data_IF_138882171228
#
_entry.id   IF_138882171228
#
_cell.length_a   1.000
_cell.length_b   1.000
_cell.length_c   1.000
_cell.angle_alpha   90.00
_cell.angle_beta   90.00
_cell.angle_gamma   90.00
#
_symmetry.space_group_name_H-M   'P 1'
#
loop_
_entity.id
_entity.type
_entity.pdbx_description
1 polymer ?
#
# COMPACT_ATOMS: atom_id res chain seq x y z
N UNK A 1 28.20 -20.58 5.75
CA UNK A 1 26.56 -21.65 6.59
C UNK A 1 25.60 -21.28 4.94
N UNK A 2 25.33 -22.05 4.72
CA UNK A 2 24.34 -21.55 3.74
C UNK A 2 22.86 -21.11 5.03
N UNK A 3 21.88 -20.04 4.69
CA UNK A 3 20.88 -19.96 5.18
C UNK A 3 19.78 -20.42 5.77
N UNK A 4 19.39 -20.48 6.51
CA UNK A 4 18.22 -21.61 6.77
C UNK A 4 17.02 -21.68 5.72
N UNK A 5 16.82 -22.60 4.99
CA UNK A 5 15.15 -22.21 4.65
C UNK A 5 14.22 -21.57 5.36
N UNK A 6 13.53 -20.43 4.77
CA UNK A 6 12.91 -20.12 5.35
C UNK A 6 10.95 -21.01 5.52
N UNK A 7 10.68 -21.04 6.40
CA UNK A 7 9.94 -22.11 6.39
C UNK A 7 8.71 -21.73 6.17
N UNK A 8 7.87 -21.50 5.13
CA UNK A 8 7.04 -21.11 4.12
C UNK A 8 5.49 -21.48 4.48
N UNK A 9 5.67 -22.47 4.90
CA UNK A 9 4.63 -23.49 5.45
C UNK A 9 4.01 -22.39 6.91
N UNK A 10 4.73 -22.88 7.89
CA UNK A 10 4.43 -22.00 9.39
C UNK A 10 3.88 -21.10 8.97
N UNK A 11 4.76 -20.35 8.62
CA UNK A 11 4.59 -18.49 8.42
C UNK A 11 3.37 -18.46 7.52
N UNK A 12 3.36 -18.92 6.16
CA UNK A 12 2.18 -18.59 5.75
C UNK A 12 0.98 -19.19 6.24
N UNK A 13 0.48 -20.14 7.03
CA UNK A 13 -0.63 -20.41 7.89
C UNK A 13 -0.77 -19.47 8.95
N UNK A 14 0.14 -18.82 9.90
CA UNK A 14 0.24 -18.09 10.85
C UNK A 14 -0.27 -16.91 10.08
N UNK A 15 0.45 -15.98 8.85
CA UNK A 15 -0.23 -14.80 8.33
C UNK A 15 -1.65 -14.87 7.36
N UNK A 16 -1.98 -16.23 7.18
CA UNK A 16 -3.50 -16.10 6.63
C UNK A 16 -4.56 -16.19 7.97
N UNK A 17 -3.85 -16.28 9.36
CA UNK A 17 -4.84 -16.40 10.75
C UNK A 17 -4.34 -15.01 11.39
N UNK A 18 -3.40 -14.73 10.97
CA UNK A 18 -3.60 -13.16 11.49
C UNK A 18 -3.86 -11.81 10.61
N UNK A 19 -4.87 -11.73 10.92
CA UNK A 19 -5.67 -10.48 10.04
C UNK A 19 -4.67 -9.31 11.24
N UNK A 20 -3.79 -8.72 10.57
CA UNK A 20 -2.93 -7.92 11.30
C UNK A 20 -4.24 -6.79 11.35
N UNK A 21 -4.77 -6.41 12.62
CA UNK A 21 -5.90 -5.30 13.40
C UNK A 21 -4.66 -4.29 12.63
N UNK A 22 -5.02 -3.61 11.71
CA UNK A 22 -4.38 -2.24 11.51
C UNK A 22 -5.74 -1.30 11.27
N UNK A 23 -6.45 -1.45 12.31
CA UNK A 23 -7.26 -0.38 12.65
C UNK A 23 -6.60 0.86 12.78
N UNK A 24 -6.61 1.78 12.23
CA UNK A 24 -5.83 3.08 12.54
C UNK A 24 -7.02 4.10 13.33
N UNK A 25 -6.82 5.01 14.13
CA UNK A 25 -7.30 5.97 14.20
C UNK A 25 -8.49 6.77 12.92
N UNK A 26 -9.94 7.08 12.82
CA UNK A 26 -10.36 7.45 11.84
C UNK A 26 -9.57 8.91 11.49
N UNK A 27 -8.78 9.73 12.22
CA UNK A 27 -8.30 10.74 11.58
C UNK A 27 -6.66 10.25 11.43
N UNK A 28 -6.22 9.15 11.16
CA UNK A 28 -4.88 8.87 10.45
C UNK A 28 -4.98 8.04 9.26
N UNK A 29 -4.30 8.89 8.13
CA UNK A 29 -4.51 8.40 6.84
C UNK A 29 -3.05 7.96 6.46
N UNK A 30 -2.61 6.99 6.14
CA UNK A 30 -1.28 6.15 5.94
C UNK A 30 -1.09 6.66 4.12
N UNK A 31 0.19 6.75 3.88
CA UNK A 31 0.83 7.07 2.86
C UNK A 31 0.82 5.88 2.15
N UNK A 32 1.08 5.30 2.29
CA UNK A 32 0.47 3.42 1.59
C UNK A 32 -0.72 3.38 0.69
N UNK A 33 -1.89 3.71 1.62
CA UNK A 33 -3.43 4.05 1.09
C UNK A 33 -3.54 5.31 0.39
N UNK A 34 -2.97 6.13 0.17
CA UNK A 34 -2.78 7.32 -0.66
C UNK A 34 -2.88 6.86 -2.26
N UNK A 35 -1.99 6.17 -2.39
CA UNK A 35 -2.28 5.58 -3.86
C UNK A 35 -3.54 4.55 -4.13
N UNK A 36 -4.69 4.12 -3.11
CA UNK A 36 -5.72 3.74 -3.63
C UNK A 36 -6.97 4.58 -3.92
N UNK A 37 -7.89 4.31 -4.63
CA UNK A 37 -9.04 5.09 -4.61
C UNK A 37 -9.57 5.40 -3.72
N UNK A 38 -10.65 6.36 -3.60
CA UNK A 38 -11.18 6.27 -2.18
C UNK A 38 -12.35 5.59 -1.24
N UNK A 39 -12.73 4.93 -2.72
CA UNK A 39 -13.52 3.39 -1.91
C UNK A 39 -12.62 2.42 -1.25
N UNK A 40 -11.36 2.39 -2.19
CA UNK A 40 -10.86 1.52 -1.40
C UNK A 40 -9.95 1.94 0.09
N UNK A 41 -9.85 2.87 0.38
CA UNK A 41 -9.37 4.00 1.23
C UNK A 41 -10.45 3.47 2.50
N UNK A 42 -11.95 3.61 2.32
CA UNK A 42 -13.08 4.03 3.32
C UNK A 42 -13.01 2.32 3.84
N UNK A 43 -13.36 1.37 2.42
CA UNK A 43 -13.23 -0.01 3.11
C UNK A 43 -11.99 -0.33 4.29
N UNK A 44 -10.50 0.06 3.95
CA UNK A 44 -9.92 -0.24 4.53
C UNK A 44 -10.26 0.62 5.55
N UNK A 45 -10.26 1.57 5.76
CA UNK A 45 -10.37 2.06 7.26
C UNK A 45 -11.23 1.37 8.60
N UNK A 46 -12.50 0.74 8.05
CA UNK A 46 -12.94 0.26 8.67
C UNK A 46 -12.85 -1.37 8.60
N UNK A 47 -11.99 -2.11 8.16
CA UNK A 47 -11.87 -3.23 8.27
C UNK A 47 -12.63 -4.23 7.77
N UNK A 48 -13.38 -3.13 6.65
CA UNK A 48 -14.74 -3.74 5.56
C UNK A 48 -14.26 -5.08 4.36
N UNK A 49 -12.93 -5.12 4.33
CA UNK A 49 -12.85 -5.88 3.21
C UNK A 49 -12.00 -7.70 3.37
N UNK A 50 -13.27 -8.23 2.53
CA UNK A 50 -12.32 -9.96 2.67
C UNK A 50 -11.51 -9.83 0.95
N UNK A 51 -10.26 -10.56 1.28
CA UNK A 51 -9.71 -10.59 -0.03
C UNK A 51 -9.51 -12.55 0.31
N UNK A 52 -9.42 -12.57 -1.29
CA UNK A 52 -9.24 -14.52 -1.25
C UNK A 52 -7.99 -14.65 -1.15
N UNK A 53 -7.65 -15.65 -0.78
CA UNK A 53 -6.46 -16.68 -0.37
C UNK A 53 -5.06 -15.98 -1.30
N UNK A 54 -5.13 -16.00 -2.19
CA UNK A 54 -4.60 -15.63 -3.32
C UNK A 54 -3.90 -14.47 -3.12
N UNK A 55 -4.72 -13.10 -3.01
CA UNK A 55 -4.63 -11.92 -3.00
C UNK A 55 -3.50 -11.72 -1.54
N UNK A 56 -4.03 -12.47 -0.81
CA UNK A 56 -3.51 -12.08 0.99
C UNK A 56 -1.88 -12.92 0.90
N UNK A 57 -2.11 -13.98 0.06
CA UNK A 57 -0.23 -14.53 -0.50
C UNK A 57 0.60 -13.70 -1.03
N UNK A 58 -0.24 -13.17 -2.48
CA UNK A 58 0.52 -12.15 -3.21
C UNK A 58 1.10 -10.88 -2.40
N UNK A 59 0.42 -10.07 -1.52
CA UNK A 59 0.41 -8.95 -0.80
C UNK A 59 1.42 -9.88 0.26
N UNK A 60 1.58 -11.09 1.09
CA UNK A 60 2.27 -11.49 1.92
C UNK A 60 4.22 -11.62 1.06
N UNK A 61 3.74 -12.45 -0.46
CA UNK A 61 5.59 -12.45 -0.60
C UNK A 61 5.81 -11.27 -1.09
N UNK A 62 5.29 -9.82 -1.10
CA UNK A 62 5.84 -8.50 -1.71
C UNK A 62 6.30 -8.07 -0.58
N UNK A 63 6.12 -8.32 0.71
CA UNK A 63 6.81 -7.74 2.21
C UNK A 63 7.45 -8.53 2.42
N UNK A 64 7.40 -9.95 2.23
CA UNK A 64 8.60 -10.87 2.38
C UNK A 64 9.69 -10.43 1.60
N UNK A 65 9.93 -10.12 0.20
CA UNK A 65 10.66 -9.94 -0.54
C UNK A 65 11.57 -8.34 0.04
N UNK A 66 10.22 -7.68 -0.04
CA UNK A 66 10.59 -6.59 0.99
C UNK A 66 12.21 -6.35 2.09
N UNK A 67 11.68 -7.43 3.51
CA UNK A 67 12.66 -7.69 4.02
C UNK A 67 13.66 -8.42 3.69
N UNK A 68 13.55 -9.05 2.83
CA UNK A 68 15.01 -9.76 2.28
C UNK A 68 15.72 -8.59 1.78
N UNK A 69 14.82 -8.12 0.76
CA UNK A 69 16.15 -7.04 0.22
C UNK A 69 16.95 -6.24 1.18
N UNK A 70 16.21 -5.47 2.47
CA UNK A 70 16.54 -5.11 3.84
C UNK A 70 18.10 -5.58 4.16
N UNK A 71 18.15 -7.03 3.87
CA UNK A 71 18.60 -7.85 4.85
C UNK A 71 19.67 -8.50 4.23
N UNK A 72 19.75 -8.21 2.65
CA UNK A 72 20.45 -8.59 2.19
C UNK A 72 21.57 -7.43 1.26
N UNK A 73 22.79 -8.23 0.53
CA UNK A 73 24.03 -7.88 -0.53
C UNK A 73 22.86 -7.31 -1.73
N UNK A 74 21.39 -7.37 -1.85
CA UNK A 74 20.78 -7.02 -2.90
C UNK A 74 21.03 -5.41 -3.47
N UNK A 75 20.87 -4.54 -2.68
CA UNK A 75 20.96 -3.33 -2.51
C UNK A 75 23.07 -2.91 -3.65
N UNK A 76 23.85 -4.08 -3.20
CA UNK A 76 25.00 -4.13 -3.65
C UNK A 76 25.23 -4.24 -4.85
N UNK A 77 24.22 -5.33 -5.37
CA UNK A 77 24.18 -5.81 -6.72
C UNK A 77 23.45 -4.80 -7.70
N UNK A 78 22.15 -4.42 -7.52
CA UNK A 78 21.28 -3.45 -7.92
C UNK A 78 21.57 -2.21 -7.90
N UNK A 79 23.27 -1.92 -8.00
CA UNK A 79 23.76 -0.58 -8.15
C UNK A 79 22.58 0.47 -7.16
N UNK A 80 22.68 0.27 -6.06
CA UNK A 80 21.95 0.86 -5.10
C UNK A 80 22.62 1.94 -4.24
N UNK A 81 22.45 2.94 -4.14
CA UNK A 81 23.33 4.26 -3.44
C UNK A 81 23.49 3.82 -1.90
N UNK A 82 24.72 3.88 -1.44
CA UNK A 82 24.45 3.76 -0.01
C UNK A 82 23.22 4.06 1.38
N UNK A 83 22.65 3.71 1.89
CA UNK A 83 21.23 4.21 2.59
C UNK A 83 21.93 4.57 3.89
N UNK A 84 21.19 5.60 3.76
CA UNK A 84 21.46 6.25 5.43
C UNK A 84 20.53 5.92 6.45
N UNK A 85 19.18 5.67 6.13
CA UNK A 85 18.06 5.05 6.81
C UNK A 85 17.17 4.48 6.34
N UNK A 86 16.71 3.00 6.96
CA UNK A 86 15.44 1.98 6.37
C UNK A 86 14.78 2.07 7.65
N UNK A 87 13.69 2.41 6.46
CA UNK A 87 12.30 1.86 7.41
C UNK A 87 11.73 3.03 8.23
N UNK A 88 11.43 4.27 8.04
CA UNK A 88 11.72 5.46 7.78
C UNK A 88 10.13 6.17 8.34
N UNK A 89 9.52 6.44 9.67
CA UNK A 89 8.51 7.08 10.20
C UNK A 89 8.66 8.60 9.89
N UNK A 90 7.40 8.85 9.53
CA UNK A 90 6.90 10.36 9.09
C UNK A 90 5.64 10.67 9.19
N UNK A 91 5.52 11.95 9.79
CA UNK A 91 4.06 12.37 9.97
C UNK A 91 3.51 13.85 9.79
N UNK A 92 2.57 14.12 9.32
CA UNK A 92 2.12 15.77 8.96
C UNK A 92 0.39 15.76 9.71
N UNK A 93 0.58 16.66 10.01
CA UNK A 93 -1.14 16.98 10.79
C UNK A 93 -1.71 18.15 9.88
N UNK A 94 -2.90 17.97 9.19
CA UNK A 94 -3.63 18.69 8.30
C UNK A 94 -4.90 19.38 9.28
N UNK A 95 -4.99 20.58 8.91
CA UNK A 95 -6.72 20.98 9.42
C UNK A 95 -7.22 21.51 8.83
N UNK A 96 -8.45 20.42 8.54
CA UNK A 96 -9.12 21.09 7.03
C UNK A 96 -10.09 22.72 7.37
N UNK A 97 -10.90 23.00 6.48
CA UNK A 97 -11.63 24.21 6.55
C UNK A 97 -12.70 23.73 7.66
N UNK A 98 -13.53 22.37 7.81
CA UNK A 98 -14.20 22.07 8.72
C UNK A 98 -13.52 22.36 10.16
N UNK A 99 -12.45 22.60 10.74
CA UNK A 99 -11.45 22.78 11.58
C UNK A 99 -11.45 21.53 12.06
N UNK A 100 -11.28 20.18 11.69
CA UNK A 100 -10.93 18.94 11.96
C UNK A 100 -9.54 18.64 11.59
N UNK A 101 -8.80 17.47 12.66
CA UNK A 101 -8.15 17.58 12.01
C UNK A 101 -7.82 16.13 11.47
N UNK A 102 -6.66 15.62 9.96
CA UNK A 102 -6.48 14.55 9.80
C UNK A 102 -4.83 14.69 10.01
N UNK A 103 -4.25 13.51 10.26
CA UNK A 103 -3.05 12.70 10.73
C UNK A 103 -2.13 12.29 9.22
N UNK A 104 -1.43 12.46 8.51
CA UNK A 104 -1.38 11.62 7.17
C UNK A 104 0.58 11.01 7.96
N UNK A 105 0.60 9.81 7.84
CA UNK A 105 1.52 9.02 8.70
C UNK A 105 2.31 8.51 7.39
N UNK A 106 3.37 8.44 7.03
CA UNK A 106 4.46 7.58 5.94
C UNK A 106 5.38 6.66 7.30
N UNK A 107 5.22 5.29 6.12
CA UNK A 107 6.50 4.50 6.28
C UNK A 107 7.23 4.49 4.86
N UNK A 108 8.72 4.99 4.76
CA UNK A 108 8.79 4.96 3.23
C UNK A 108 10.43 4.08 3.59
N UNK A 109 10.50 3.11 2.81
CA UNK A 109 11.68 2.24 3.26
C UNK A 109 12.60 2.09 2.75
N UNK A 110 13.16 3.58 2.23
CA UNK A 110 14.77 4.03 2.48
C UNK A 110 14.88 5.24 2.01
N UNK A 111 16.32 5.92 2.68
CA UNK A 111 16.37 7.68 2.11
C UNK A 111 18.22 7.00 2.40
N UNK A 112 18.82 7.71 1.11
CA UNK A 112 20.80 7.56 1.11
C UNK A 112 20.67 9.04 1.72
N UNK A 113 22.06 8.94 1.64
CA UNK A 113 22.88 10.54 1.87
C UNK A 113 22.60 11.61 1.14
N UNK A 114 22.12 11.83 0.31
CA UNK A 114 21.48 12.95 -0.83
C UNK A 114 20.48 13.29 -0.62
N UNK A 115 19.75 12.42 0.53
CA UNK A 115 18.50 12.86 0.66
C UNK A 115 17.23 12.41 -0.30
N UNK A 116 17.53 11.37 -1.15
CA UNK A 116 16.84 10.77 -2.06
C UNK A 116 15.73 9.38 -1.39
N UNK A 117 14.86 9.58 -1.59
CA UNK A 117 13.98 8.56 -1.02
C UNK A 117 13.93 7.22 -1.72
N UNK A 118 13.60 6.35 -1.53
CA UNK A 118 13.49 4.91 -2.52
C UNK A 118 12.32 4.53 -1.94
N UNK A 119 11.26 4.02 -3.03
CA UNK A 119 10.46 2.86 -2.55
C UNK A 119 10.47 2.11 -3.11
N UNK A 120 10.41 0.76 -2.74
CA UNK A 120 11.12 -0.65 -3.40
C UNK A 120 9.67 -1.35 -3.95
N UNK A 121 9.79 -1.78 -4.63
CA UNK A 121 8.81 -2.48 -5.42
C UNK A 121 8.80 -3.51 -6.22
N UNK A 122 8.56 -4.80 -6.04
CA UNK A 122 8.52 -6.59 -6.34
C UNK A 122 7.34 -6.78 -6.87
N UNK A 123 8.18 -7.08 -8.37
CA UNK A 123 6.87 -7.53 -9.56
C UNK A 123 7.64 -8.97 -10.23
N UNK A 124 6.17 -9.32 -10.99
CA UNK A 124 6.57 -10.42 -11.34
C UNK A 124 6.98 -10.19 -12.59
N UNK A 125 6.31 -8.95 -13.24
CA UNK A 125 6.96 -8.65 -14.70
C UNK A 125 7.30 -6.88 -14.63
N UNK A 126 8.12 -6.41 -15.29
CA UNK A 126 8.62 -5.10 -15.35
C UNK A 126 8.07 -4.50 -16.43
N UNK A 127 7.59 -5.26 -17.57
CA UNK A 127 6.78 -4.85 -18.45
C UNK A 127 5.46 -3.90 -18.64
N UNK A 128 4.77 -3.82 -17.34
CA UNK A 128 3.87 -2.79 -16.91
C UNK A 128 4.44 -1.32 -16.48
N UNK A 129 5.53 -1.47 -16.35
CA UNK A 129 6.10 0.06 -15.50
C UNK A 129 7.17 0.44 -16.91
N UNK A 130 7.81 -0.12 -17.81
CA UNK A 130 8.53 0.33 -18.36
C UNK A 130 8.54 2.01 -19.25
N UNK A 131 7.46 2.00 -19.29
CA UNK A 131 6.76 3.92 -19.75
C UNK A 131 6.20 4.02 -18.77
N UNK A 132 6.75 4.07 -17.83
CA UNK A 132 6.30 5.20 -16.20
C UNK A 132 5.97 4.28 -14.76
N UNK A 133 6.16 4.90 -13.90
CA UNK A 133 5.52 4.66 -12.45
C UNK A 133 4.10 4.17 -12.48
N UNK A 134 3.34 3.62 -12.05
CA UNK A 134 2.05 3.15 -11.49
C UNK A 134 1.67 4.07 -10.70
N UNK A 135 0.43 5.10 -11.57
CA UNK A 135 -0.28 6.03 -10.66
C UNK A 135 -0.47 5.94 -9.00
N UNK A 136 -0.59 4.63 -8.66
CA UNK A 136 -1.04 4.95 -7.16
C UNK A 136 0.60 4.50 -6.67
N UNK A 137 1.24 4.05 -7.13
CA UNK A 137 3.32 4.19 -6.57
C UNK A 137 3.59 5.54 -6.47
N UNK A 138 3.44 6.47 -7.63
CA UNK A 138 3.16 8.08 -7.66
C UNK A 138 2.78 8.77 -6.38
N UNK A 139 1.10 8.39 -6.16
CA UNK A 139 1.08 9.07 -5.43
C UNK A 139 1.24 8.89 -3.51
N UNK A 140 1.81 7.43 -3.31
CA UNK A 140 2.41 7.11 -2.50
C UNK A 140 3.72 8.11 -2.23
N UNK A 141 4.12 7.81 -2.88
CA UNK A 141 5.82 8.77 -3.06
C UNK A 141 5.44 10.22 -2.36
N UNK A 142 4.64 10.74 -3.46
CA UNK A 142 4.48 12.63 -3.56
C UNK A 142 3.71 12.33 -1.88
N UNK A 143 3.54 11.43 -1.56
CA UNK A 143 3.39 11.50 -0.07
C UNK A 143 4.09 11.79 0.57
N UNK A 144 5.63 10.72 0.83
CA UNK A 144 6.32 10.33 1.30
C UNK A 144 7.49 11.66 1.13
N UNK A 145 7.65 12.70 -0.19
CA UNK A 145 8.26 13.46 -0.24
C UNK A 145 8.01 15.12 0.65
N UNK A 146 6.82 14.96 0.24
CA UNK A 146 6.09 16.30 0.79
C UNK A 146 5.92 16.03 2.71
N UNK A 147 6.06 14.52 3.21
CA UNK A 147 5.68 14.26 4.68
C UNK A 147 7.26 14.79 5.21
N UNK A 148 8.12 14.10 4.20
CA UNK A 148 9.70 14.35 4.99
C UNK A 148 10.35 15.85 4.16
N UNK A 149 9.90 16.60 3.56
CA UNK A 149 10.43 17.43 3.09
C UNK A 149 11.61 17.45 2.09
N UNK A 150 11.60 16.39 1.49
CA UNK A 150 12.29 16.07 0.26
C UNK A 150 12.09 15.96 -1.50
N UNK A 151 12.31 16.47 -1.89
CA UNK A 151 12.52 16.85 -3.28
C UNK A 151 12.47 15.97 -4.34
N UNK A 152 13.43 14.80 -3.97
CA UNK A 152 13.29 13.68 -5.23
C UNK A 152 13.57 12.16 -4.48
N UNK A 153 12.69 11.23 -5.34
CA UNK A 153 12.72 10.08 -5.07
C UNK A 153 12.82 8.90 -6.01
N UNK A 154 12.90 7.77 -6.13
CA UNK A 154 13.13 6.60 -6.71
C UNK A 154 12.20 5.78 -6.44
N UNK A 155 11.36 5.39 -7.35
CA UNK A 155 10.46 4.07 -7.66
C UNK A 155 11.38 3.43 -8.14
N UNK A 156 11.56 2.35 -7.25
CA UNK A 156 12.70 1.19 -7.57
C UNK A 156 11.63 -0.45 -7.81
N UNK A 157 11.46 -0.75 -9.02
CA UNK A 157 11.04 -2.05 -9.45
C UNK A 157 11.41 -3.50 -9.83
N UNK A 158 11.65 -4.24 -9.12
CA UNK A 158 12.50 -5.29 -9.14
C UNK A 158 11.76 -6.56 -8.99
N UNK A 159 12.37 -7.22 -10.28
CA UNK A 159 11.65 -8.67 -10.71
C UNK A 159 12.56 -10.03 -10.83
N UNK A 160 12.69 -11.21 -10.66
CA UNK A 160 13.25 -12.05 -10.71
C UNK A 160 12.72 -12.67 -12.06
N UNK A 161 13.45 -12.79 -12.45
CA UNK A 161 13.13 -13.70 -14.02
C UNK A 161 13.16 -14.81 -13.35
N UNK A 162 12.46 -16.22 -13.93
CA UNK A 162 12.80 -17.77 -13.39
C UNK A 162 12.72 -17.86 -14.83
N UNK A 163 14.44 -18.25 -14.76
CA UNK A 163 15.13 -19.15 -16.04
C UNK A 163 15.15 -20.29 -15.08
N UNK A 164 14.42 -21.59 -15.58
CA UNK A 164 14.48 -22.75 -14.73
C UNK A 164 16.06 -23.19 -15.72
N UNK A 165 16.55 -22.92 -16.28
CA UNK A 165 18.24 -23.53 -16.83
C UNK A 165 19.12 -22.88 -16.03
N UNK A 166 18.89 -21.43 -15.38
CA UNK A 166 20.32 -20.86 -15.22
C UNK A 166 20.26 -20.60 -13.35
N UNK A 167 21.31 -21.32 -13.12
CA UNK A 167 21.48 -21.81 -11.75
C UNK A 167 21.78 -20.12 -10.59
N UNK A 168 22.09 -19.05 -11.82
CA UNK A 168 22.47 -17.94 -11.24
C UNK A 168 20.93 -17.13 -11.73
N UNK A 169 19.63 -16.49 -11.13
CA UNK A 169 18.64 -16.08 -11.52
C UNK A 169 18.79 -14.23 -11.46
N UNK A 170 19.25 -13.27 -12.49
CA UNK A 170 19.24 -11.87 -12.25
C UNK A 170 18.18 -11.21 -12.02
N UNK A 171 18.18 -10.19 -11.59
CA UNK A 171 17.16 -9.47 -10.82
C UNK A 171 16.84 -8.45 -11.45
N UNK A 172 15.77 -8.02 -12.32
CA UNK A 172 15.84 -7.11 -13.61
C UNK A 172 15.60 -5.74 -12.23
N UNK A 173 16.11 -4.62 -13.09
CA UNK A 173 15.64 -3.41 -12.31
C UNK A 173 15.06 -1.82 -13.64
N UNK A 174 13.69 -2.01 -12.77
CA UNK A 174 13.21 -0.50 -13.43
C UNK A 174 13.37 0.75 -12.57
N UNK A 175 13.72 1.65 -12.79
CA UNK A 175 13.74 2.94 -11.83
C UNK A 175 13.35 4.16 -12.46
N UNK A 176 11.92 4.70 -11.56
CA UNK A 176 11.60 5.63 -12.55
C UNK A 176 11.57 7.39 -10.91
N UNK A 177 12.48 8.23 -11.32
CA UNK A 177 12.88 9.60 -10.37
C UNK A 177 11.25 9.86 -10.37
N UNK A 178 11.50 10.26 -9.53
CA UNK A 178 9.83 11.51 -8.87
C UNK A 178 10.12 12.44 -8.31
N UNK A 179 9.92 13.47 -8.60
CA UNK A 179 10.12 15.04 -8.35
C UNK A 179 8.71 15.38 -7.14
N UNK A 180 9.67 15.97 -5.92
CA UNK A 180 8.32 16.42 -5.09
C UNK A 180 7.51 17.46 -6.08
N UNK A 181 6.18 17.33 -5.93
CA UNK A 181 4.76 17.91 -6.81
C UNK A 181 3.79 18.43 -5.26
N UNK A 182 4.65 19.86 -4.67
CA UNK A 182 3.87 20.32 -4.08
C UNK A 182 2.40 20.41 -3.88
N UNK A 183 1.86 21.17 -4.88
CA UNK A 183 0.80 21.54 -5.40
C UNK A 183 -0.17 20.50 -5.86
N UNK A 184 0.05 19.10 -6.01
CA UNK A 184 -0.56 17.99 -6.42
C UNK A 184 -0.82 17.43 -5.06
N UNK A 185 0.12 17.74 -4.34
CA UNK A 185 -0.13 16.49 -3.06
C UNK A 185 -1.33 17.86 -1.71
N UNK A 186 -1.01 19.18 -2.16
CA UNK A 186 -1.74 19.86 -1.23
C UNK A 186 -3.04 19.84 -1.93
N UNK A 187 -3.41 20.34 -3.09
CA UNK A 187 -4.80 20.40 -4.11
C UNK A 187 -5.50 18.68 -4.18
N UNK A 188 -5.00 17.18 -4.05
CA UNK A 188 -5.58 16.17 -4.91
C UNK A 188 -5.41 15.27 -3.52
N UNK A 189 -3.92 14.89 -2.87
CA UNK A 189 -3.98 13.89 -1.67
C UNK A 189 -4.55 14.45 -0.36
N UNK A 190 -4.01 15.50 -0.08
CA UNK A 190 -4.64 16.04 1.06
C UNK A 190 -6.11 16.04 1.23
N UNK A 191 -7.10 16.82 0.39
CA UNK A 191 -8.31 16.92 0.11
C UNK A 191 -9.04 15.31 0.16
N UNK A 192 -8.40 14.57 -0.52
CA UNK A 192 -8.53 12.75 -0.42
C UNK A 192 -8.48 11.95 0.60
N UNK A 193 -7.59 12.42 1.23
CA UNK A 193 -7.32 12.04 2.62
C UNK A 193 -8.60 12.40 3.89
N UNK A 194 -8.70 13.52 4.00
CA UNK A 194 -9.67 14.13 4.95
C UNK A 194 -11.07 14.24 4.18
N UNK A 195 -11.69 13.66 3.37
CA UNK A 195 -12.64 13.12 2.87
C UNK A 195 -12.76 11.70 3.18
N UNK A 196 -11.74 11.09 3.07
CA UNK A 196 -11.65 9.33 3.30
C UNK A 196 -12.30 9.69 5.37
N UNK A 197 -11.12 10.64 5.95
CA UNK A 197 -11.43 10.89 7.26
C UNK A 197 -12.82 10.73 7.60
N UNK A 198 -13.71 11.86 6.53
CA UNK A 198 -14.93 12.83 6.94
C UNK A 198 -15.37 11.25 7.43
N UNK A 199 -15.83 10.41 6.25
CA UNK A 199 -16.67 9.29 6.14
C UNK A 199 -16.12 8.59 7.07
N UNK A 200 -14.94 8.30 7.44
CA UNK A 200 -14.56 7.17 8.82
C UNK A 200 -15.62 7.84 10.11
N UNK A 201 -15.30 8.73 10.33
CA UNK A 201 -16.16 9.51 11.21
C UNK A 201 -17.65 9.81 11.44
N UNK A 202 -17.75 9.66 10.03
CA UNK A 202 -19.68 9.55 10.49
C UNK A 202 -20.04 8.23 10.28
N UNK A 203 -19.38 7.41 9.00
CA UNK A 203 -19.91 5.99 9.80
C UNK A 203 -19.07 4.55 10.60
N UNK A 204 -18.12 5.02 11.11
CA UNK A 204 -17.28 4.46 12.06
C UNK A 204 -18.12 4.44 13.29
N UNK A 205 -18.63 5.29 14.18
CA UNK A 205 -19.63 5.14 14.96
C UNK A 205 -20.63 3.87 14.90
N UNK A 206 -20.99 3.74 13.94
CA UNK A 206 -22.39 2.96 13.61
C UNK A 206 -21.76 1.45 13.67
N UNK A 207 -20.90 1.16 12.79
CA UNK A 207 -19.96 0.15 12.82
C UNK A 207 -19.56 -0.46 14.09
N UNK A 208 -18.94 0.55 14.76
CA UNK A 208 -18.60 0.13 16.31
C UNK A 208 -19.60 -0.27 17.39
N UNK A 209 -21.36 0.30 17.02
CA UNK A 209 -22.24 0.20 17.90
C UNK A 209 -22.82 -1.58 17.09
N UNK A 210 -22.45 -2.05 16.19
CA UNK A 210 -23.02 -3.22 15.29
C UNK A 210 -23.85 -3.40 14.00
N UNK A 211 -24.00 -1.47 13.58
CA UNK A 211 -24.96 -1.56 12.71
C UNK A 211 -24.12 -1.84 11.35
N UNK A 212 -25.04 -2.56 10.84
CA UNK A 212 -24.20 -2.68 9.45
C UNK A 212 -24.71 -0.86 8.18
N UNK A 213 -23.81 -1.19 7.41
CA UNK A 213 -23.35 -0.15 6.28
C UNK A 213 -23.91 -0.32 5.03
N UNK A 214 -24.69 0.43 4.24
CA UNK A 214 -25.38 0.33 2.95
C UNK A 214 -23.55 0.38 2.54
N UNK A 215 -23.62 -0.72 1.22
CA UNK A 215 -22.73 -0.84 0.46
C UNK A 215 -22.98 0.97 -0.46
N UNK A 216 -23.88 1.44 -0.87
CA UNK A 216 -24.61 2.59 -1.05
C UNK A 216 -23.52 3.89 -0.49
N UNK A 217 -23.14 3.59 0.42
CA UNK A 217 -22.44 4.59 1.08
C UNK A 217 -20.54 4.98 0.77
N UNK A 218 -20.56 3.58 0.11
CA UNK A 218 -19.29 3.72 -0.34
C UNK A 218 -18.87 4.87 -1.80
N UNK A 219 -17.77 5.32 -1.81
CA UNK A 219 -17.33 5.37 -3.37
C UNK A 219 -17.27 4.43 -4.43
N UNK A 220 -17.50 4.95 -5.68
CA UNK A 220 -17.45 3.49 -6.68
C UNK A 220 -16.35 3.09 -6.56
N UNK A 221 -16.44 1.50 -7.01
CA UNK A 221 -14.97 0.78 -7.32
C UNK A 221 -14.42 1.39 -8.64
N UNK A 222 -12.60 1.07 -8.58
CA UNK A 222 -12.12 1.86 -9.40
C UNK A 222 -11.35 0.25 -10.07
N UNK A 223 -10.72 0.67 -11.25
CA UNK A 223 -10.14 -0.91 -12.15
C UNK A 223 -8.92 -1.38 -11.63
N UNK A 224 -8.97 -1.33 -10.10
CA UNK A 224 -7.35 -1.81 -10.13
C UNK A 224 -7.79 -2.97 -9.16
N UNK A 225 -6.56 -3.92 -9.37
CA UNK A 225 -6.78 -5.32 -8.96
C UNK A 225 -7.28 -5.87 -7.41
N UNK A 226 -6.77 -5.01 -6.61
CA UNK A 226 -7.79 -4.94 -5.17
C UNK A 226 -9.33 -4.52 -5.33
N UNK A 227 -10.11 -3.47 -6.12
CA UNK A 227 -11.69 -3.49 -6.26
C UNK A 227 -11.91 -4.65 -7.08
N UNK A 228 -11.50 -4.83 -8.35
CA UNK A 228 -12.06 -6.06 -8.63
C UNK A 228 -12.03 -7.66 -7.97
N UNK A 229 -10.81 -7.58 -7.28
CA UNK A 229 -11.00 -8.68 -6.24
C UNK A 229 -11.50 -8.53 -4.62
N UNK A 230 -12.25 -7.81 -4.44
CA UNK A 230 -12.75 -7.24 -3.03
C UNK A 230 -14.22 -7.48 -2.84
N UNK A 231 -14.42 -8.64 -2.00
CA UNK A 231 -15.02 -9.34 -1.29
C UNK A 231 -15.56 -8.49 -0.07
N UNK A 232 -16.90 -7.51 0.11
CA UNK A 232 -17.31 -6.50 1.08
C UNK A 232 -17.93 -7.83 2.19
N UNK A 233 -17.11 -7.33 3.48
CA UNK A 233 -17.22 -7.83 4.61
C UNK A 233 -18.76 -7.94 4.96
N UNK A 234 -19.54 -8.80 5.37
CA UNK A 234 -20.70 -8.93 5.32
C UNK A 234 -21.18 -8.57 7.03
N UNK A 235 -20.14 -8.90 8.01
CA UNK A 235 -20.64 -8.64 9.37
C UNK A 235 -20.22 -6.72 9.72
N UNK A 236 -19.52 -5.98 8.45
CA UNK A 236 -19.79 -4.78 8.51
C UNK A 236 -20.86 -4.01 7.38
N UNK A 237 -20.58 -4.59 6.03
CA UNK A 237 -21.78 -4.47 5.13
C UNK A 237 -23.10 -5.05 5.01
N UNK A 238 -24.07 -4.23 5.00
CA UNK A 238 -25.58 -4.95 4.45
C UNK A 238 -25.70 -5.16 3.24
N UNK A 239 -25.13 -6.58 2.45
CA UNK A 239 -25.04 -6.73 1.49
C UNK A 239 -26.75 -6.80 0.50
N UNK A 240 -26.53 -5.80 -0.24
CA UNK A 240 -28.08 -6.23 -0.54
C UNK A 240 -28.30 -7.67 -1.68
N UNK A 241 -28.97 -8.02 -1.21
CA UNK A 241 -29.58 -9.36 -1.79
C UNK A 241 -29.64 -9.87 -3.34
N UNK A 242 -29.04 -8.87 -4.14
CA UNK A 242 -28.90 -8.34 -5.51
C UNK A 242 -27.76 -9.30 -6.42
N UNK A 243 -27.90 -10.39 -6.43
CA UNK A 243 -26.84 -10.79 -7.93
C UNK A 243 -26.36 -12.18 -7.82
N UNK A 244 -26.38 -13.00 -6.24
CA UNK A 244 -26.43 -14.58 -6.14
C UNK A 244 -27.07 -15.57 -6.06
N UNK A 245 -27.68 -15.49 -7.29
CA UNK A 245 -28.47 -16.46 -7.69
C UNK A 245 -27.92 -17.22 -8.08
N UNK A 246 -27.81 -18.60 -7.96
CA UNK A 246 -27.02 -19.95 -7.71
C UNK A 246 -26.76 -20.22 -8.92
N UNK A 247 -25.79 -20.23 -9.46
CA UNK A 247 -25.27 -21.00 -10.70
C UNK A 247 -25.55 -22.60 -10.31
N UNK A 248 -26.72 -22.69 -11.21
CA UNK A 248 -27.49 -24.25 -11.21
C UNK A 248 -26.14 -25.40 -11.43
#
# INVERSE_FOLDING_TARGET
MSPEPVQFDEHLQHILDTDEDNLQPYNQVRASSMGYCPRRMQVSKVNGNQFPRHVKAAAFLGSAMHKELQQHELYDDADVPSMMQFEGETFQTYRGDDGRITNITGHFDAIDSEATLYDFKTMSNLYYVQDGPKDHHEDQVQTYLNLTDTDRAEIVYLSRQIDRDNEEMPIDVEQHTVERDQAYYENELVPKAHDVRQWAEEYGPAIAAGEKLDPEVLDEPCDSFFCENEDLDPEVFAVDAVGFEDAA
#
